data_IF_734646546004
#
_entry.id   IF_734646546004
#
_cell.length_a   1.000
_cell.length_b   1.000
_cell.length_c   1.000
_cell.angle_alpha   90.00
_cell.angle_beta   90.00
_cell.angle_gamma   90.00
#
_symmetry.space_group_name_H-M   'P 1'
#
loop_
_entity.id
_entity.type
_entity.pdbx_description
1 polymer ?
#
# COMPACT_ATOMS: atom_id res chain seq x y z
N UNK A 1 27.50 10.21 -23.40
CA UNK A 1 26.93 9.85 -22.19
C UNK A 1 26.72 10.58 -21.17
N UNK A 2 25.58 11.27 -20.72
CA UNK A 2 25.52 12.40 -19.71
C UNK A 2 25.98 12.12 -18.43
N UNK A 3 26.79 12.68 -17.34
CA UNK A 3 27.24 11.86 -15.98
C UNK A 3 26.35 12.37 -15.14
N UNK A 4 26.41 10.81 -14.39
CA UNK A 4 25.62 10.81 -13.63
C UNK A 4 25.53 11.59 -12.23
N UNK A 5 24.54 12.92 -12.06
CA UNK A 5 24.95 13.66 -11.30
C UNK A 5 24.74 13.17 -9.67
N UNK A 6 25.61 13.10 -8.93
CA UNK A 6 25.63 12.37 -7.47
C UNK A 6 25.34 14.22 -7.12
N UNK A 7 24.78 13.67 -5.69
CA UNK A 7 24.12 14.72 -5.07
C UNK A 7 24.05 14.35 -3.11
N UNK A 8 24.66 15.73 -2.97
CA UNK A 8 24.87 15.56 -1.13
C UNK A 8 23.56 15.80 -0.66
N UNK A 9 22.99 14.75 0.05
CA UNK A 9 21.46 14.49 0.95
C UNK A 9 21.33 15.07 2.45
N UNK A 10 20.83 16.17 2.73
CA UNK A 10 21.30 16.61 4.44
C UNK A 10 20.07 15.94 5.23
N UNK A 11 20.73 15.06 6.45
CA UNK A 11 19.54 14.82 7.12
C UNK A 11 19.83 15.81 8.42
N UNK A 12 18.78 15.31 9.48
CA UNK A 12 18.37 16.48 10.61
C UNK A 12 19.81 16.90 11.06
N UNK A 13 21.06 16.44 11.17
CA UNK A 13 22.01 17.19 11.83
C UNK A 13 23.61 17.29 10.45
N UNK A 14 23.79 15.82 10.31
CA UNK A 14 24.75 16.09 8.83
C UNK A 14 24.67 15.29 7.29
N UNK A 15 25.00 16.02 6.42
CA UNK A 15 24.75 14.96 5.52
C UNK A 15 24.94 13.46 5.06
N UNK A 16 24.49 13.19 4.62
CA UNK A 16 24.80 11.38 4.44
C UNK A 16 26.59 11.12 3.70
N UNK A 17 26.43 10.27 4.23
CA UNK A 17 28.32 9.64 4.17
C UNK A 17 28.60 9.56 2.21
N UNK A 18 27.38 9.04 1.73
CA UNK A 18 27.60 8.60 0.53
C UNK A 18 26.52 9.65 -0.55
N UNK A 19 26.99 9.90 -1.61
CA UNK A 19 26.28 10.83 -2.60
C UNK A 19 25.09 10.19 -3.16
N UNK A 20 24.06 10.47 -3.24
CA UNK A 20 22.42 9.76 -3.59
C UNK A 20 22.31 10.39 -4.91
N UNK A 21 22.14 9.48 -5.92
CA UNK A 21 21.67 9.77 -7.46
C UNK A 21 20.53 10.60 -7.12
N UNK A 22 20.09 11.40 -8.10
CA UNK A 22 18.40 12.31 -7.93
C UNK A 22 18.33 11.99 -9.08
N UNK A 23 17.08 11.97 -9.82
CA UNK A 23 16.70 11.61 -11.19
C UNK A 23 14.62 12.19 -10.89
N UNK A 24 14.17 12.46 -12.11
CA UNK A 24 12.72 12.74 -12.55
C UNK A 24 12.69 11.64 -12.92
N UNK A 25 11.75 10.68 -12.24
CA UNK A 25 11.37 9.35 -12.99
C UNK A 25 10.08 9.87 -14.03
N UNK A 26 9.19 8.81 -14.50
CA UNK A 26 7.66 8.87 -14.83
C UNK A 26 7.48 7.77 -14.19
N UNK A 27 6.66 8.04 -13.24
CA UNK A 27 5.60 7.09 -12.22
C UNK A 27 4.38 7.31 -12.35
N UNK A 28 3.81 5.89 -12.62
CA UNK A 28 2.53 5.96 -12.92
C UNK A 28 1.64 4.94 -11.17
N UNK A 29 0.42 6.01 -11.86
CA UNK A 29 -0.21 5.67 -10.46
C UNK A 29 -1.69 4.79 -10.77
N UNK A 30 -1.33 2.98 -9.91
CA UNK A 30 -1.96 2.40 -10.80
C UNK A 30 -3.29 2.62 -9.84
N UNK A 31 -4.87 1.77 -10.58
CA UNK A 31 -6.56 1.78 -9.85
C UNK A 31 -6.09 1.32 -8.64
N UNK A 32 -5.28 0.11 -7.82
CA UNK A 32 -5.70 -0.60 -6.81
C UNK A 32 -5.58 0.37 -5.78
N UNK A 33 -6.11 1.39 -5.08
CA UNK A 33 -6.47 1.76 -4.01
C UNK A 33 -6.21 0.89 -2.79
N UNK A 34 -6.03 1.26 -1.57
CA UNK A 34 -6.21 0.91 -0.07
C UNK A 34 -7.73 0.97 0.18
N UNK A 35 -7.87 1.98 -0.62
CA UNK A 35 -9.67 2.32 0.07
C UNK A 35 -10.75 0.97 -0.32
N UNK A 36 -10.41 0.57 -1.65
CA UNK A 36 -10.97 -0.86 -2.34
C UNK A 36 -10.91 -1.58 -1.30
N UNK A 37 -9.85 -1.87 -1.07
CA UNK A 37 -9.40 -3.38 0.26
C UNK A 37 -9.74 -3.36 1.57
N UNK A 38 -10.15 -2.11 2.03
CA UNK A 38 -10.10 -2.31 3.52
C UNK A 38 -11.95 -2.53 3.79
N UNK A 39 -11.71 -3.51 4.83
CA UNK A 39 -12.52 -4.39 4.85
C UNK A 39 -12.71 -4.53 6.93
N UNK A 40 -13.93 -4.38 7.49
CA UNK A 40 -13.50 -4.97 8.83
C UNK A 40 -15.32 -5.47 9.20
N UNK A 41 -14.98 -6.79 9.61
CA UNK A 41 -16.83 -6.87 10.55
C UNK A 41 -16.58 -7.53 11.72
N UNK A 42 -17.83 -6.98 12.72
CA UNK A 42 -17.70 -6.62 13.96
C UNK A 42 -18.96 -8.63 14.05
N UNK A 43 -19.93 -7.97 13.53
CA UNK A 43 -21.22 -9.04 13.38
C UNK A 43 -21.79 -8.91 11.99
N UNK A 44 -22.41 -10.17 11.09
CA UNK A 44 -23.23 -10.47 10.37
C UNK A 44 -23.84 -11.42 10.32
N UNK A 45 -24.31 -11.64 8.81
CA UNK A 45 -25.21 -12.78 8.61
C UNK A 45 -24.93 -13.96 8.17
N UNK A 46 -25.02 -15.13 8.67
CA UNK A 46 -24.41 -16.36 8.94
C UNK A 46 -25.34 -17.39 7.31
N UNK A 47 -24.69 -18.20 6.87
CA UNK A 47 -25.09 -19.03 6.00
C UNK A 47 -26.30 -20.05 7.10
N UNK A 48 -27.48 -19.96 6.46
CA UNK A 48 -28.51 -20.87 7.07
C UNK A 48 -28.08 -22.62 7.01
N UNK A 49 -27.35 -23.29 6.49
CA UNK A 49 -27.06 -24.75 6.80
C UNK A 49 -26.20 -24.51 7.69
N UNK A 50 -25.39 -23.70 7.82
CA UNK A 50 -23.75 -24.29 7.89
C UNK A 50 -23.70 -22.97 9.36
N UNK A 51 -24.37 -22.41 9.65
CA UNK A 51 -24.14 -21.10 10.64
C UNK A 51 -22.74 -20.54 10.31
N UNK A 52 -22.14 -20.95 9.53
CA UNK A 52 -20.91 -20.37 9.26
C UNK A 52 -20.89 -18.10 8.61
N UNK A 53 -20.02 -17.25 8.94
CA UNK A 53 -20.00 -16.14 8.71
C UNK A 53 -19.93 -16.50 7.08
N UNK A 54 -20.87 -15.64 5.79
CA UNK A 54 -21.00 -15.33 4.80
C UNK A 54 -19.02 -15.23 4.10
N UNK A 55 -18.77 -15.07 3.05
CA UNK A 55 -17.42 -15.00 2.01
C UNK A 55 -17.71 -13.77 1.69
N UNK A 56 -16.31 -13.03 1.85
CA UNK A 56 -16.26 -11.81 0.70
C UNK A 56 -16.94 -10.20 1.51
N UNK A 57 -16.55 -9.05 1.23
CA UNK A 57 -17.15 -8.19 1.93
C UNK A 57 -18.35 -7.61 0.85
N UNK A 58 -18.77 -8.54 -0.17
CA UNK A 58 -20.36 -7.50 -0.53
C UNK A 58 -21.02 -8.20 0.59
N UNK A 59 -20.91 -9.34 0.85
CA UNK A 59 -21.71 -9.47 2.16
C UNK A 59 -21.53 -9.59 3.64
N UNK A 60 -20.74 -8.56 3.50
CA UNK A 60 -20.23 -8.27 5.14
C UNK A 60 -19.44 -9.56 5.33
N UNK A 61 -18.64 -10.44 4.67
CA UNK A 61 -18.29 -11.75 5.41
C UNK A 61 -17.31 -11.52 5.85
N UNK A 62 -16.86 -12.95 6.83
CA UNK A 62 -15.18 -12.98 7.39
C UNK A 62 -14.47 -12.87 6.64
N UNK A 63 -12.87 -12.97 7.28
CA UNK A 63 -11.67 -13.54 6.73
C UNK A 63 -11.88 -15.21 7.11
N UNK A 64 -11.67 -15.56 6.08
CA UNK A 64 -11.41 -17.13 6.17
C UNK A 64 -9.97 -17.66 6.82
#
# INVERSE_FOLDING_TARGET
MKPVSKHRIHGTRNPFEQPVIIGKPYILKLIRQVDDNIHGRCSGHYALVTQQPLRGRAKLGGSR
#
